data_IF_175017287052
#
_entry.id   IF_175017287052
#
_cell.length_a   1.000
_cell.length_b   1.000
_cell.length_c   1.000
_cell.angle_alpha   90.00
_cell.angle_beta   90.00
_cell.angle_gamma   90.00
#
_symmetry.space_group_name_H-M   'P 1'
#
loop_
_entity.id
_entity.type
_entity.pdbx_description
1 polymer ?
#
# COMPACT_ATOMS: atom_id res chain seq x y z
N UNK A 1 20.16 -1.12 -11.84
CA UNK A 1 21.03 -1.70 -11.05
C UNK A 1 20.79 -0.77 -9.96
N UNK A 2 21.51 0.52 -10.54
CA UNK A 2 21.78 1.86 -9.51
C UNK A 2 20.40 2.01 -8.76
N UNK A 3 19.37 2.07 -9.57
CA UNK A 3 18.17 2.11 -8.61
C UNK A 3 17.92 1.25 -7.98
N UNK A 4 18.23 0.31 -7.79
CA UNK A 4 17.86 -0.42 -6.51
C UNK A 4 19.18 -0.03 -5.17
N UNK A 5 20.70 0.48 -5.56
CA UNK A 5 21.06 0.87 -4.64
C UNK A 5 20.94 2.51 -4.41
N UNK A 6 20.12 2.98 -4.83
CA UNK A 6 19.98 4.41 -4.25
C UNK A 6 18.29 3.62 -3.33
N UNK A 7 17.90 2.98 -3.76
CA UNK A 7 16.44 2.41 -2.83
C UNK A 7 17.28 1.12 -2.27
N UNK A 8 17.99 1.02 -1.56
CA UNK A 8 18.98 -0.58 -0.99
C UNK A 8 18.05 -1.30 0.04
N UNK A 9 16.91 -0.21 0.48
CA UNK A 9 16.14 -0.75 1.66
C UNK A 9 15.30 -1.00 1.02
N UNK A 10 14.52 -2.62 1.18
CA UNK A 10 13.20 -3.16 0.81
C UNK A 10 11.83 -2.04 0.75
N UNK A 11 11.70 -1.68 1.99
CA UNK A 11 10.91 -0.58 2.19
C UNK A 11 10.45 0.36 1.59
N UNK A 12 11.52 0.89 1.08
CA UNK A 12 11.39 2.21 0.10
C UNK A 12 10.63 2.11 -1.29
N UNK A 13 11.49 0.73 -1.64
CA UNK A 13 10.83 0.19 -2.91
C UNK A 13 9.50 -0.32 -3.16
N UNK A 14 8.66 -0.86 -1.88
CA UNK A 14 7.68 -1.53 -1.66
C UNK A 14 6.78 -0.36 -1.65
N UNK A 15 7.15 0.83 -0.89
CA UNK A 15 6.13 2.26 -0.95
C UNK A 15 6.45 2.61 -2.22
N UNK A 16 7.61 2.98 -3.01
CA UNK A 16 7.58 3.46 -4.44
C UNK A 16 6.62 2.52 -4.79
N UNK A 17 6.70 1.21 -5.57
CA UNK A 17 5.64 0.70 -6.52
C UNK A 17 4.43 0.52 -5.90
N UNK A 18 3.85 0.61 -4.92
CA UNK A 18 2.80 1.04 -4.41
C UNK A 18 1.98 2.49 -4.56
N UNK A 19 2.95 3.31 -4.15
CA UNK A 19 2.62 4.51 -4.08
C UNK A 19 1.91 4.64 -6.05
N UNK A 20 2.73 4.15 -7.25
CA UNK A 20 3.18 4.43 -8.21
C UNK A 20 1.58 3.53 -8.87
N UNK A 21 1.64 2.46 -8.18
CA UNK A 21 -0.01 1.88 -8.49
C UNK A 21 -1.29 2.44 -8.26
N UNK A 22 -1.22 3.47 -6.65
CA UNK A 22 -1.75 4.18 -6.10
C UNK A 22 -2.30 5.21 -7.28
N UNK A 23 -1.14 5.92 -7.51
CA UNK A 23 -1.41 6.62 -8.22
C UNK A 23 -1.73 6.58 -9.84
N UNK A 24 -1.73 5.48 -10.95
CA UNK A 24 -2.73 4.76 -11.52
C UNK A 24 -3.87 5.13 -11.53
N UNK A 25 -4.12 4.30 -10.34
CA UNK A 25 -5.41 4.01 -10.33
C UNK A 25 -6.43 5.71 -9.75
N UNK A 26 -5.52 6.39 -9.23
CA UNK A 26 -6.45 7.63 -9.13
C UNK A 26 -6.19 8.60 -10.30
N UNK A 27 -5.50 8.43 -11.15
CA UNK A 27 -5.55 9.08 -12.43
C UNK A 27 -6.30 8.64 -13.57
N UNK A 28 -7.06 7.39 -13.18
CA UNK A 28 -8.05 6.23 -14.01
C UNK A 28 -9.29 6.62 -13.31
N UNK A 29 -9.39 6.54 -12.03
CA UNK A 29 -11.07 6.75 -11.30
C UNK A 29 -11.32 7.99 -10.86
N UNK A 30 -10.31 8.78 -10.88
CA UNK A 30 -10.59 10.20 -9.91
C UNK A 30 -11.19 10.21 -8.72
N UNK A 31 -11.20 8.65 -7.86
CA UNK A 31 -11.39 8.63 -6.26
C UNK A 31 -10.24 7.82 -6.17
N UNK A 32 -10.58 7.81 -4.51
CA UNK A 32 -8.91 8.22 -3.83
C UNK A 32 -9.19 6.60 -3.34
N UNK A 33 -10.64 6.31 -3.05
CA UNK A 33 -10.90 4.62 -1.94
C UNK A 33 -10.43 3.79 -2.50
N UNK A 34 -10.50 3.59 -3.89
CA UNK A 34 -9.89 2.56 -4.62
C UNK A 34 -8.40 2.63 -4.69
N UNK A 35 -7.25 3.27 -4.63
CA UNK A 35 -6.31 3.35 -4.61
C UNK A 35 -5.54 2.74 -3.65
N UNK A 36 -6.47 2.58 -2.37
CA UNK A 36 -6.07 1.14 -1.12
C UNK A 36 -6.29 -0.30 -1.85
N UNK A 37 -6.95 -0.68 -2.57
CA UNK A 37 -7.67 -1.39 -3.46
C UNK A 37 -5.88 -1.70 -4.34
N UNK A 38 -5.60 -0.65 -4.99
CA UNK A 38 -4.27 -0.94 -5.85
C UNK A 38 -2.87 -1.36 -4.66
N UNK A 39 -3.04 -0.83 -3.66
CA UNK A 39 -2.05 -0.67 -2.99
C UNK A 39 -1.61 -1.83 -2.46
N UNK A 40 -2.73 -2.76 -2.27
CA UNK A 40 -2.69 -3.84 -0.93
C UNK A 40 -2.17 -5.14 -2.25
N UNK A 41 -3.03 -4.71 -3.83
CA UNK A 41 -2.24 -6.02 -4.47
C UNK A 41 -0.97 -5.18 -4.90
N UNK A 42 -0.58 -4.51 -4.81
CA UNK A 42 0.82 -4.09 -5.27
C UNK A 42 1.55 -4.79 -4.15
N UNK A 43 1.09 -4.38 -3.27
CA UNK A 43 2.22 -5.06 -1.68
C UNK A 43 2.47 -6.78 -1.90
N UNK A 44 1.18 -7.26 -1.74
CA UNK A 44 1.34 -8.71 -1.93
C UNK A 44 1.80 -9.04 -3.40
N UNK A 45 1.81 -8.83 -4.48
CA UNK A 45 2.25 -8.74 -5.59
C UNK A 45 3.91 -8.54 -5.43
N UNK A 46 4.23 -7.63 -4.98
CA UNK A 46 5.58 -7.62 -4.72
C UNK A 46 6.71 -8.37 -3.55
N UNK A 47 5.74 -8.94 -2.94
CA UNK A 47 6.35 -9.46 -1.92
C UNK A 47 6.28 -11.30 -2.76
N UNK A 48 5.22 -11.81 -3.35
CA UNK A 48 5.61 -12.88 -4.13
C UNK A 48 6.34 -12.42 -5.44
N UNK A 49 6.82 -11.56 -5.65
CA UNK A 49 7.34 -11.73 -7.08
C UNK A 49 8.97 -11.33 -6.73
N UNK A 50 9.37 -10.97 -5.65
CA UNK A 50 10.51 -10.55 -5.39
C UNK A 50 11.53 -11.39 -4.19
N UNK A 51 9.90 -12.12 -3.35
CA UNK A 51 10.58 -12.80 -2.17
C UNK A 51 10.48 -11.94 -0.86
N UNK A 52 10.97 -10.33 -1.18
CA UNK A 52 11.19 -10.01 0.07
C UNK A 52 10.16 -8.78 -0.13
N UNK A 53 10.21 -7.79 0.96
CA UNK A 53 9.00 -6.47 1.07
C UNK A 53 9.86 -5.37 1.78
N UNK A 54 9.45 -5.15 3.03
CA UNK A 54 9.92 -4.14 3.86
C UNK A 54 10.60 -5.02 4.95
N UNK A 55 10.96 -3.63 6.19
CA UNK A 55 11.64 -4.25 7.83
C UNK A 55 10.62 -5.20 8.02
N UNK A 56 11.07 -6.12 9.43
CA UNK A 56 9.86 -6.69 10.33
C UNK A 56 9.01 -5.17 10.50
N UNK A 57 7.69 -5.85 10.41
CA UNK A 57 6.60 -5.29 10.59
C UNK A 57 6.01 -4.26 9.41
N UNK A 58 7.35 -4.10 8.66
CA UNK A 58 6.38 -3.07 8.19
C UNK A 58 5.15 -2.94 6.94
N UNK A 59 4.50 -4.54 6.58
CA UNK A 59 3.61 -5.02 6.15
C UNK A 59 2.35 -5.00 6.64
N UNK A 60 2.57 -4.59 8.35
CA UNK A 60 1.29 -4.46 9.14
C UNK A 60 -0.03 -4.05 8.94
N UNK A 61 -0.22 -2.71 7.80
CA UNK A 61 -1.02 -2.17 7.47
C UNK A 61 -1.08 -2.79 6.00
N UNK A 62 -0.19 -3.02 5.55
CA UNK A 62 -0.49 -3.90 4.33
C UNK A 62 -1.26 -5.40 3.86
N UNK A 63 -1.14 -6.01 5.22
CA UNK A 63 -1.79 -7.17 5.05
C UNK A 63 -3.44 -6.87 5.62
N UNK A 64 -3.81 -5.61 6.06
CA UNK A 64 -5.07 -5.49 6.60
C UNK A 64 -5.91 -4.60 5.38
N UNK A 65 -4.72 -3.48 4.71
CA UNK A 65 -5.62 -3.05 3.42
C UNK A 65 -6.63 -3.52 2.66
N UNK A 66 -6.63 -4.75 2.35
CA UNK A 66 -7.58 -5.45 1.48
C UNK A 66 -8.77 -5.47 2.46
N UNK A 67 -9.05 -5.71 3.60
CA UNK A 67 -10.18 -5.74 5.03
C UNK A 67 -10.58 -4.62 4.72
N UNK A 68 -9.99 -3.57 5.46
CA UNK A 68 -10.56 -2.53 6.09
C UNK A 68 -10.32 -1.34 4.53
N UNK A 69 -10.02 -1.77 3.19
CA UNK A 69 -10.42 -0.66 2.12
C UNK A 69 -12.03 -0.47 2.16
N UNK A 70 -12.85 -0.97 2.29
CA UNK A 70 -14.29 -0.91 2.34
C UNK A 70 -15.29 -1.62 3.62
N UNK A 71 -14.07 -2.14 4.48
CA UNK A 71 -14.84 -1.92 5.78
C UNK A 71 -15.61 -1.11 6.15
N UNK A 72 -16.68 -1.29 7.10
CA UNK A 72 -17.66 -0.51 7.98
C UNK A 72 -17.71 -0.39 9.13
N UNK A 73 -17.02 -1.68 9.75
CA UNK A 73 -17.11 -1.66 10.88
C UNK A 73 -16.19 -0.76 12.13
N UNK A 74 -16.29 -1.08 13.37
CA UNK A 74 -16.36 0.75 14.03
C UNK A 74 -14.67 1.15 13.79
N UNK A 75 -13.53 0.56 13.76
CA UNK A 75 -12.31 1.30 14.12
C UNK A 75 -11.39 0.49 12.33
N UNK A 76 -12.31 -0.18 11.40
CA UNK A 76 -11.46 -0.65 10.34
C UNK A 76 -11.60 0.35 9.16
N UNK A 77 -13.16 0.78 9.40
CA UNK A 77 -13.78 1.79 7.93
C UNK A 77 -13.95 2.92 8.14
N UNK A 78 -13.00 3.75 7.31
CA UNK A 78 -13.11 5.25 6.87
C UNK A 78 -12.39 5.55 5.20
N UNK A 79 -13.23 6.61 4.89
CA UNK A 79 -12.28 7.18 3.61
C UNK A 79 -11.22 7.47 3.37
N UNK A 80 -10.47 7.23 2.81
CA UNK A 80 -9.21 7.12 2.52
C UNK A 80 -8.83 8.71 2.56
N UNK A 81 -9.15 9.49 2.27
CA UNK A 81 -9.12 11.11 2.74
C UNK A 81 -8.65 11.59 4.46
N UNK A 82 -9.57 11.01 4.94
CA UNK A 82 -10.13 10.94 6.60
C UNK A 82 -9.56 10.24 7.64
N UNK A 83 -8.07 9.29 6.41
CA UNK A 83 -6.98 8.10 7.93
C UNK A 83 -6.36 9.27 7.57
N UNK A 84 -5.79 8.87 8.99
CA UNK A 84 -3.88 9.58 9.23
C UNK A 84 -3.19 7.81 10.48
N UNK A 85 -2.21 8.59 10.60
CA UNK A 85 -1.74 7.91 11.61
C UNK A 85 -2.17 7.69 12.74
N UNK A 86 -3.25 7.68 13.08
CA UNK A 86 -4.34 7.29 14.56
C UNK A 86 -5.13 6.14 13.92
N UNK A 87 -5.47 6.07 12.97
CA UNK A 87 -6.37 4.80 12.36
C UNK A 87 -5.35 3.50 12.59
N UNK A 88 -6.31 2.60 13.01
CA UNK A 88 -5.34 1.23 13.85
C UNK A 88 -4.48 0.81 12.55
#
# INVERSE_FOLDING_TARGET
PTVAESHFGGSVRACCAAAGCGSAVACATGLTQPTLSAWSLSQLGHYERVGRLGFYGYDLQDQCTACGSYSYQSDEGMPFEMRGVNYP
#
